data_IF_898508241204
#
_entry.id   IF_898508241204
#
_cell.length_a   1.000
_cell.length_b   1.000
_cell.length_c   1.000
_cell.angle_alpha   90.00
_cell.angle_beta   90.00
_cell.angle_gamma   90.00
#
_symmetry.space_group_name_H-M   'P 1'
#
loop_
_entity.id
_entity.type
_entity.pdbx_description
1 polymer ?
#
# COMPACT_ATOMS: atom_id res chain seq x y z
N UNK A 1 2.29 -31.65 -4.35
CA UNK A 1 3.07 -31.19 -5.53
C UNK A 1 4.64 -30.37 -4.30
N UNK A 2 5.89 -31.02 -4.46
CA UNK A 2 6.62 -30.37 -3.55
C UNK A 2 7.59 -28.83 -4.34
N UNK A 3 7.49 -28.12 -3.11
CA UNK A 3 8.02 -26.81 -3.00
C UNK A 3 9.43 -26.71 -3.51
N UNK A 4 10.15 -27.67 -2.68
CA UNK A 4 11.69 -27.83 -2.40
C UNK A 4 12.23 -27.83 -3.73
N UNK A 5 12.16 -28.74 -4.81
CA UNK A 5 13.11 -29.04 -5.77
C UNK A 5 13.00 -27.58 -7.09
N UNK A 6 12.07 -26.76 -6.86
CA UNK A 6 11.68 -26.01 -7.67
C UNK A 6 12.36 -24.80 -7.31
N UNK A 7 12.62 -24.22 -6.08
CA UNK A 7 13.66 -23.93 -5.47
C UNK A 7 14.98 -23.92 -5.97
N UNK A 8 15.65 -24.62 -6.30
CA UNK A 8 16.67 -25.24 -7.00
C UNK A 8 16.77 -25.13 -8.53
N UNK A 9 15.73 -25.19 -9.00
CA UNK A 9 15.95 -24.87 -10.41
C UNK A 9 16.00 -23.47 -10.86
N UNK A 10 17.16 -23.26 -11.59
CA UNK A 10 17.38 -22.27 -12.00
C UNK A 10 17.36 -22.09 -13.50
N UNK A 11 15.89 -21.93 -13.66
CA UNK A 11 15.87 -22.27 -15.35
C UNK A 11 14.63 -20.94 -15.40
N UNK A 12 14.74 -20.16 -16.32
CA UNK A 12 14.67 -18.93 -16.31
C UNK A 12 13.27 -19.25 -17.19
N UNK A 13 11.90 -19.30 -16.77
CA UNK A 13 10.87 -19.54 -16.96
C UNK A 13 10.19 -18.15 -17.82
N UNK A 14 9.66 -18.53 -18.97
CA UNK A 14 9.40 -17.56 -20.04
C UNK A 14 9.81 -16.40 -19.50
N UNK A 15 11.04 -15.87 -20.45
CA UNK A 15 11.97 -14.85 -20.38
C UNK A 15 10.84 -13.63 -21.02
N UNK A 16 10.32 -13.69 -21.45
CA UNK A 16 9.31 -12.73 -22.40
C UNK A 16 7.89 -12.32 -21.85
N UNK A 17 7.50 -13.25 -21.04
CA UNK A 17 6.08 -12.81 -20.64
C UNK A 17 6.52 -12.47 -18.86
N UNK A 18 5.75 -11.11 -18.47
CA UNK A 18 5.34 -10.99 -17.00
C UNK A 18 7.17 -10.31 -16.30
N UNK A 19 7.79 -9.55 -17.43
CA UNK A 19 9.02 -8.62 -16.72
C UNK A 19 8.81 -8.00 -16.28
N UNK A 20 7.43 -7.13 -16.98
CA UNK A 20 7.53 -5.64 -15.93
C UNK A 20 6.67 -6.16 -14.65
N UNK A 21 5.84 -7.10 -14.48
CA UNK A 21 5.07 -7.20 -13.38
C UNK A 21 6.39 -7.45 -12.35
N UNK A 22 7.67 -8.36 -12.37
CA UNK A 22 8.56 -9.02 -12.04
C UNK A 22 9.26 -7.79 -11.21
N UNK A 23 9.71 -7.07 -12.35
CA UNK A 23 10.60 -5.84 -12.20
C UNK A 23 10.14 -5.44 -11.36
N UNK A 24 8.20 -4.48 -10.96
CA UNK A 24 8.01 -4.26 -10.11
C UNK A 24 7.51 -4.65 -8.70
N UNK A 25 7.45 -6.12 -8.66
CA UNK A 25 7.44 -6.22 -7.26
C UNK A 25 9.10 -6.74 -6.38
N UNK A 26 10.01 -6.81 -7.66
CA UNK A 26 11.43 -6.73 -7.18
C UNK A 26 11.56 -5.30 -6.19
N UNK A 27 11.22 -4.32 -7.24
CA UNK A 27 11.50 -2.85 -6.96
C UNK A 27 10.32 -2.48 -5.47
N UNK A 28 9.31 -3.16 -5.53
CA UNK A 28 8.19 -2.73 -4.14
C UNK A 28 8.98 -2.94 -2.77
N UNK A 29 9.40 -4.39 -3.40
CA UNK A 29 10.31 -5.10 -2.02
C UNK A 29 11.67 -4.26 -1.58
N UNK A 30 12.44 -4.11 -2.55
CA UNK A 30 13.80 -3.28 -2.44
C UNK A 30 13.37 -2.18 -1.86
N UNK A 31 12.65 -1.08 -1.88
CA UNK A 31 12.05 0.07 -1.74
C UNK A 31 11.75 -0.02 -0.12
N UNK A 32 11.21 -1.21 0.19
CA UNK A 32 10.44 -1.35 1.21
C UNK A 32 11.32 -1.66 2.20
N UNK A 33 12.54 -2.58 1.89
CA UNK A 33 13.55 -3.19 2.80
C UNK A 33 14.44 -2.33 2.78
N UNK A 34 14.66 -1.31 1.97
CA UNK A 34 15.35 -0.13 2.06
C UNK A 34 14.70 1.50 3.27
N UNK A 35 13.57 1.28 3.33
CA UNK A 35 12.88 2.05 4.25
C UNK A 35 13.02 1.35 5.68
N UNK A 36 12.62 0.13 5.88
CA UNK A 36 12.98 -0.54 6.68
C UNK A 36 14.24 -0.68 7.59
N UNK A 37 15.06 -0.93 6.99
CA UNK A 37 16.75 -0.67 7.30
C UNK A 37 16.93 0.51 7.80
N UNK A 38 16.48 1.77 6.69
CA UNK A 38 16.72 3.20 7.18
C UNK A 38 16.52 3.33 8.68
N UNK A 39 14.50 3.06 8.89
CA UNK A 39 14.20 3.03 9.90
C UNK A 39 14.92 2.67 11.52
N UNK A 40 15.46 1.21 10.88
CA UNK A 40 16.07 0.47 11.55
C UNK A 40 17.85 1.07 12.28
N UNK A 41 18.41 1.91 11.08
CA UNK A 41 19.36 2.77 11.62
C UNK A 41 19.60 4.25 12.34
N UNK A 42 18.35 5.25 12.02
CA UNK A 42 17.99 6.55 12.67
C UNK A 42 17.48 6.07 14.10
N UNK A 43 16.77 4.51 14.56
CA UNK A 43 15.78 4.76 15.38
C UNK A 43 16.65 3.68 16.61
N UNK A 44 16.51 2.72 16.48
CA UNK A 44 17.29 1.52 17.58
C UNK A 44 18.88 1.63 17.80
N UNK A 45 18.88 1.65 16.49
CA UNK A 45 20.10 1.39 16.32
C UNK A 45 21.71 2.95 16.83
N UNK A 46 20.68 3.92 16.99
CA UNK A 46 21.48 5.34 17.69
C UNK A 46 22.26 5.74 18.72
N UNK A 47 22.24 4.46 19.54
CA UNK A 47 22.71 4.40 20.36
C UNK A 47 24.27 3.33 20.47
N UNK A 48 24.32 2.52 19.32
CA UNK A 48 25.51 1.27 19.42
C UNK A 48 26.56 2.50 18.63
N UNK A 49 27.48 1.68 18.16
CA UNK A 49 28.92 2.57 17.63
C UNK A 49 28.65 2.03 15.91
N UNK A 50 29.28 3.68 15.51
CA UNK A 50 28.77 3.97 13.65
C UNK A 50 29.05 3.00 12.79
N UNK A 51 30.10 1.66 13.09
CA UNK A 51 30.24 0.49 12.21
C UNK A 51 29.07 0.09 12.33
N UNK A 52 28.51 -0.61 13.14
CA UNK A 52 27.33 -1.16 13.43
C UNK A 52 25.97 -0.56 13.18
N UNK A 53 25.77 0.39 13.56
CA UNK A 53 24.51 1.70 12.73
C UNK A 53 24.80 1.32 11.05
N UNK A 54 25.63 1.34 10.02
CA UNK A 54 25.69 0.90 8.71
C UNK A 54 25.96 -0.26 8.29
N UNK A 55 27.10 -0.93 9.16
CA UNK A 55 27.05 -2.28 8.65
C UNK A 55 25.55 -3.31 8.48
N UNK A 56 25.24 -3.60 9.98
CA UNK A 56 24.09 -4.31 10.22
C UNK A 56 22.74 -3.92 9.25
N UNK A 57 22.85 -2.63 9.06
CA UNK A 57 21.14 -2.62 7.94
C UNK A 57 21.41 -2.82 6.65
N UNK A 58 23.00 -2.37 6.10
CA UNK A 58 23.27 -2.60 4.76
C UNK A 58 23.25 -4.17 4.44
N UNK A 59 23.90 -5.19 5.27
CA UNK A 59 23.88 -6.41 5.18
C UNK A 59 22.63 -6.91 5.19
N UNK A 60 21.77 -6.85 6.26
CA UNK A 60 19.93 -7.02 6.03
C UNK A 60 19.27 -6.55 4.87
N UNK A 61 19.63 -5.68 4.01
CA UNK A 61 19.54 -4.92 3.05
C UNK A 61 19.63 -5.46 2.11
N UNK A 62 20.75 -5.82 2.05
CA UNK A 62 21.61 -7.25 0.64
C UNK A 62 20.48 -8.52 0.71
N UNK A 63 20.45 -8.94 2.00
CA UNK A 63 20.37 -10.22 1.76
C UNK A 63 18.22 -10.33 1.71
N UNK A 64 17.79 -9.42 2.22
CA UNK A 64 16.42 -9.11 1.69
C UNK A 64 16.45 -9.17 -0.04
N UNK A 65 17.54 -8.35 -0.58
CA UNK A 65 17.06 -8.10 -1.84
C UNK A 65 17.23 -9.40 -2.47
N UNK A 66 18.42 -9.92 -2.18
CA UNK A 66 18.98 -11.56 -2.64
C UNK A 66 17.50 -12.35 -2.67
N UNK A 67 17.09 -12.44 -1.40
CA UNK A 67 16.22 -13.42 -1.49
C UNK A 67 14.47 -12.82 -1.99
N UNK A 68 14.37 -11.94 -2.59
CA UNK A 68 13.31 -10.86 -2.98
C UNK A 68 13.64 -11.65 -5.07
N UNK A 69 15.04 -11.06 -4.97
CA UNK A 69 15.46 -11.64 -6.67
C UNK A 69 15.02 -13.22 -6.95
N UNK A 70 15.55 -14.10 -5.78
CA UNK A 70 15.33 -15.46 -5.72
C UNK A 70 13.59 -15.96 -6.00
N UNK A 71 12.87 -15.63 -4.87
CA UNK A 71 11.72 -15.45 -4.82
C UNK A 71 10.76 -15.08 -6.45
N UNK A 72 10.97 -14.18 -6.66
CA UNK A 72 10.04 -13.05 -7.88
C UNK A 72 10.55 -13.86 -8.93
N UNK A 73 11.68 -14.58 -9.36
CA UNK A 73 12.40 -15.42 -10.29
C UNK A 73 11.64 -17.05 -9.88
N UNK A 74 10.97 -17.74 -9.27
CA UNK A 74 10.52 -18.85 -8.82
C UNK A 74 9.39 -18.57 -9.95
N UNK A 75 9.00 -19.85 -10.54
CA UNK A 75 8.21 -20.69 -11.75
C UNK A 75 6.81 -20.41 -10.98
N UNK A 76 6.18 -20.49 -9.93
CA UNK A 76 4.88 -20.58 -9.25
C UNK A 76 4.48 -19.42 -8.98
N UNK A 77 5.39 -18.19 -8.13
CA UNK A 77 5.22 -16.83 -8.37
C UNK A 77 5.34 -15.36 -9.60
N UNK A 78 5.84 -16.43 -10.46
CA UNK A 78 5.96 -15.50 -12.24
C UNK A 78 4.81 -16.45 -12.48
N UNK A 79 4.22 -17.46 -12.55
CA UNK A 79 2.98 -17.76 -13.08
C UNK A 79 1.74 -17.36 -12.45
N UNK A 80 1.78 -16.99 -10.82
CA UNK A 80 0.79 -16.12 -10.73
C UNK A 80 0.87 -14.84 -10.86
N UNK A 81 1.94 -13.68 -11.15
CA UNK A 81 1.78 -12.44 -11.32
C UNK A 81 1.29 -12.40 -13.07
N UNK A 82 1.73 -13.58 -13.27
CA UNK A 82 1.09 -13.39 -14.93
C UNK A 82 -0.29 -13.42 -14.81
N UNK A 83 -1.17 -14.65 -14.21
CA UNK A 83 -2.42 -14.52 -14.03
C UNK A 83 -3.18 -13.23 -13.24
N UNK A 84 -2.53 -12.55 -12.47
CA UNK A 84 -3.18 -11.54 -11.97
C UNK A 84 -3.06 -10.43 -13.26
N UNK A 85 -1.75 -10.24 -14.14
CA UNK A 85 -1.58 -9.06 -14.85
C UNK A 85 -2.91 -9.27 -15.64
N UNK A 86 -3.13 -10.96 -16.03
CA UNK A 86 -4.01 -11.12 -17.07
C UNK A 86 -5.48 -10.84 -16.70
N UNK A 87 -6.12 -11.18 -15.89
CA UNK A 87 -7.10 -10.44 -14.56
C UNK A 87 -7.25 -8.81 -14.36
N UNK A 88 -6.10 -8.57 -14.26
CA UNK A 88 -6.19 -6.66 -14.39
C UNK A 88 -6.36 -6.17 -15.80
N UNK A 89 -6.08 -6.82 -16.58
CA UNK A 89 -6.57 -6.39 -18.39
C UNK A 89 -7.83 -6.77 -17.98
N UNK A 90 -8.46 -7.73 -17.60
CA UNK A 90 -9.64 -7.62 -18.10
C UNK A 90 -10.70 -6.69 -17.19
N UNK A 91 -10.04 -5.90 -16.35
CA UNK A 91 -10.55 -5.09 -15.47
C UNK A 91 -10.97 -4.12 -16.60
N UNK A 92 -12.12 -3.15 -17.02
CA UNK A 92 -12.34 -1.89 -17.52
C UNK A 92 -12.56 -0.95 -16.82
N UNK A 93 -11.17 -0.04 -16.06
CA UNK A 93 -11.45 0.69 -15.59
C UNK A 93 -11.72 1.93 -16.12
N UNK A 94 -13.05 2.72 -15.27
CA UNK A 94 -13.78 3.73 -15.41
C UNK A 94 -13.15 5.11 -16.05
N UNK A 95 -13.52 5.94 -17.25
CA UNK A 95 -13.18 6.50 -17.99
C UNK A 95 -12.81 7.86 -16.78
N UNK A 96 -11.74 9.04 -17.23
CA UNK A 96 -11.77 10.34 -16.21
C UNK A 96 -13.14 10.92 -15.65
N UNK A 97 -14.24 11.05 -16.62
CA UNK A 97 -15.09 11.69 -16.85
C UNK A 97 -16.27 10.78 -15.62
N UNK A 98 -16.31 9.67 -15.88
CA UNK A 98 -17.44 8.61 -15.49
C UNK A 98 -16.70 8.76 -13.67
N UNK A 99 -15.00 9.19 -13.27
CA UNK A 99 -14.88 9.02 -11.55
C UNK A 99 -15.37 10.54 -11.44
N UNK A 100 -15.63 11.11 -12.18
CA UNK A 100 -15.79 12.94 -11.99
C UNK A 100 -17.04 12.74 -11.49
N UNK A 101 -17.98 12.08 -12.44
CA UNK A 101 -19.62 11.60 -12.10
C UNK A 101 -19.92 11.16 -10.95
N UNK A 102 -19.24 10.55 -10.63
CA UNK A 102 -19.50 9.40 -9.35
C UNK A 102 -19.10 10.06 -8.20
N UNK A 103 -17.60 10.70 -8.33
CA UNK A 103 -17.34 11.97 -6.84
C UNK A 103 -18.01 12.68 -6.88
N UNK A 104 -18.55 13.23 -7.56
CA UNK A 104 -19.57 14.59 -7.31
C UNK A 104 -20.75 14.30 -6.82
N UNK A 105 -21.50 13.33 -7.64
CA UNK A 105 -22.75 12.60 -6.25
C UNK A 105 -22.41 12.20 -5.18
N UNK A 106 -21.15 11.46 -4.52
CA UNK A 106 -21.15 11.41 -3.62
C UNK A 106 -21.17 12.41 -2.64
N UNK A 107 -19.53 13.41 -2.96
CA UNK A 107 -19.99 15.18 -2.37
C UNK A 107 -21.10 15.63 -2.25
N UNK A 108 -21.73 15.50 -3.39
CA UNK A 108 -22.82 16.39 -3.05
C UNK A 108 -23.78 15.93 -1.92
N UNK A 109 -24.15 14.41 -1.93
CA UNK A 109 -24.58 13.70 -1.15
C UNK A 109 -24.41 14.02 0.48
N UNK A 110 -22.73 13.93 0.43
CA UNK A 110 -22.36 14.07 1.71
C UNK A 110 -22.59 15.71 2.00
N UNK A 111 -22.15 16.54 1.39
CA UNK A 111 -22.62 17.92 1.79
C UNK A 111 -24.01 18.33 1.89
N UNK A 112 -24.83 17.53 1.05
CA UNK A 112 -26.45 17.77 1.54
C UNK A 112 -26.87 17.37 2.97
N UNK A 113 -26.45 16.25 3.43
CA UNK A 113 -26.17 15.28 4.89
C UNK A 113 -25.80 16.44 5.82
N UNK A 114 -24.79 17.19 5.20
CA UNK A 114 -24.23 17.37 6.44
C UNK A 114 -24.75 18.66 6.82
N UNK A 115 -25.13 19.74 5.69
CA UNK A 115 -26.37 20.41 5.59
C UNK A 115 -27.22 20.60 6.51
N UNK A 116 -27.85 19.49 6.11
CA UNK A 116 -29.30 18.77 6.93
C UNK A 116 -28.99 18.97 8.14
N UNK A 117 -27.55 17.92 9.08
CA UNK A 117 -27.67 18.13 10.05
C UNK A 117 -27.68 19.28 11.10
N UNK A 118 -26.70 20.10 10.31
CA UNK A 118 -26.04 21.74 10.93
C UNK A 118 -27.48 22.05 10.95
N UNK A 119 -27.91 21.90 10.09
CA UNK A 119 -29.24 22.94 10.69
C UNK A 119 -30.20 22.67 11.72
N UNK A 120 -30.37 21.25 11.32
CA UNK A 120 -31.00 20.66 12.98
C UNK A 120 -30.22 21.25 14.26
N UNK A 121 -28.89 20.83 14.08
CA UNK A 121 -27.97 21.54 15.52
C UNK A 121 -28.27 22.95 15.70
N UNK A 122 -28.48 23.42 14.54
CA UNK A 122 -28.57 25.16 14.58
C UNK A 122 -30.22 25.70 15.60
N UNK A 123 -30.54 24.55 14.56
CA UNK A 123 -32.26 24.98 15.37
C UNK A 123 -32.47 24.18 17.28
N UNK A 124 -31.94 23.23 17.31
CA UNK A 124 -31.51 22.51 18.81
C UNK A 124 -30.57 23.83 19.58
N UNK A 125 -29.77 24.03 19.13
CA UNK A 125 -28.85 24.95 20.01
C UNK A 125 -29.78 26.64 20.26
N UNK A 126 -30.35 27.25 19.09
CA UNK A 126 -31.32 28.04 19.75
C UNK A 126 -32.57 27.93 20.32
N UNK A 127 -32.95 26.85 20.16
CA UNK A 127 -33.84 26.35 20.93
C UNK A 127 -33.87 25.87 22.50
N UNK A 128 -33.11 25.43 23.02
CA UNK A 128 -31.87 25.63 24.24
C UNK A 128 -31.41 26.45 24.63
N UNK A 129 -31.56 27.19 23.92
CA UNK A 129 -31.06 29.09 24.67
C UNK A 129 -32.04 29.50 24.79
N UNK A 130 -33.25 29.90 24.42
CA UNK A 130 -34.38 30.63 24.54
C UNK A 130 -35.03 29.58 25.87
N UNK A 131 -34.88 28.33 26.18
CA UNK A 131 -35.13 27.71 27.44
C UNK A 131 -34.41 28.26 28.97
N UNK A 132 -33.20 28.60 27.92
CA UNK A 132 -32.31 29.49 29.10
C UNK A 132 -31.56 27.95 30.13
N UNK A 133 -31.38 26.97 29.39
CA UNK A 133 -30.65 25.69 29.36
C UNK A 133 -29.36 25.76 29.53
N UNK A 134 -28.56 27.10 29.06
CA UNK A 134 -27.49 26.88 28.40
C UNK A 134 -26.63 27.96 29.98
N UNK A 135 -27.24 28.47 30.72
CA UNK A 135 -27.27 29.22 31.55
C UNK A 135 -26.77 28.38 32.80
N UNK A 136 -27.03 27.21 32.92
CA UNK A 136 -27.30 26.52 34.42
C UNK A 136 -25.93 25.53 34.30
N UNK A 137 -25.61 24.99 33.10
CA UNK A 137 -23.81 24.69 32.83
C UNK A 137 -22.39 25.00 32.71
#
# INVERSE_FOLDING_TARGET
MSVLPELFRAGLYKANQGRMVRQFTFFAIAILAAFGCITLARGPLMAQGRAVQVALPLVLWLSASWTAFRLVNLAVFADFLISVESELLRVTWPGKQEVIQATVVVVTTMVGLGTFLFLIDLVWTWTFSVIGFSELI
#
